data_IF_803274942784
#
_entry.id   IF_803274942784
#
_cell.length_a   1.000
_cell.length_b   1.000
_cell.length_c   1.000
_cell.angle_alpha   90.00
_cell.angle_beta   90.00
_cell.angle_gamma   90.00
#
_symmetry.space_group_name_H-M   'P 1'
#
loop_
_entity.id
_entity.type
_entity.pdbx_description
1 polymer ?
#
# COMPACT_ATOMS: atom_id res chain seq x y z
N UNK A 1 13.54 3.85 12.57
CA UNK A 1 12.40 3.37 13.66
C UNK A 1 11.00 3.37 12.88
N UNK A 2 10.98 1.93 12.92
CA UNK A 2 9.02 2.04 12.29
C UNK A 2 8.20 2.41 13.43
N UNK A 3 7.24 3.35 13.22
CA UNK A 3 6.38 3.65 13.87
C UNK A 3 4.66 3.13 13.55
N UNK A 4 3.52 3.60 13.60
CA UNK A 4 2.32 3.06 13.08
C UNK A 4 2.45 2.16 11.83
N UNK A 5 1.54 1.40 12.19
CA UNK A 5 1.05 0.18 11.05
C UNK A 5 0.00 1.47 10.31
N UNK A 6 0.59 1.88 9.11
CA UNK A 6 -0.78 2.96 8.40
C UNK A 6 -1.69 1.95 7.51
N UNK A 7 -1.32 1.29 6.63
CA UNK A 7 -2.39 0.09 6.17
C UNK A 7 -1.65 -1.58 5.91
N UNK A 8 -2.98 -1.97 5.83
CA UNK A 8 -2.50 -2.94 4.80
C UNK A 8 -3.24 -3.02 3.33
N UNK A 9 -2.99 -3.27 2.41
CA UNK A 9 -2.67 -2.79 0.99
C UNK A 9 -3.34 -4.35 0.45
N UNK A 10 -4.54 -3.91 0.11
CA UNK A 10 -5.49 -5.58 -0.46
C UNK A 10 -5.78 -5.20 -1.87
N UNK A 11 -5.14 -6.29 -2.96
CA UNK A 11 -5.61 -6.23 -4.19
C UNK A 11 -6.75 -6.64 -4.55
N UNK A 12 -7.58 -6.00 -5.50
CA UNK A 12 -8.66 -6.54 -5.65
C UNK A 12 -8.89 -6.75 -7.32
N UNK A 13 -9.45 -7.56 -8.12
CA UNK A 13 -10.04 -7.27 -9.59
C UNK A 13 -10.95 -6.40 -9.28
N UNK A 14 -11.89 -5.57 -8.80
CA UNK A 14 -13.12 -4.86 -8.78
C UNK A 14 -12.90 -4.68 -7.06
N UNK A 15 -12.68 -3.13 -7.42
CA UNK A 15 -12.90 -2.13 -6.04
C UNK A 15 -14.53 -1.89 -5.54
N UNK A 16 -15.34 -1.95 -6.53
CA UNK A 16 -16.76 -1.85 -6.47
C UNK A 16 -17.26 -2.80 -5.71
N UNK A 17 -16.76 -4.41 -5.95
CA UNK A 17 -17.05 -5.57 -5.84
C UNK A 17 -16.66 -5.57 -4.04
N UNK A 18 -15.30 -5.07 -3.65
CA UNK A 18 -14.68 -4.87 -2.59
C UNK A 18 -15.82 -4.11 -1.75
N UNK A 19 -16.11 -2.96 -2.56
CA UNK A 19 -17.27 -2.26 -1.30
C UNK A 19 -18.05 -2.81 -0.46
N UNK A 20 -18.53 -3.45 -1.21
CA UNK A 20 -20.15 -4.53 -1.02
C UNK A 20 -19.48 -5.26 0.04
N UNK A 21 -18.62 -5.95 0.08
CA UNK A 21 -17.86 -6.61 1.17
C UNK A 21 -17.64 -5.90 2.36
N UNK A 22 -17.22 -5.03 2.35
CA UNK A 22 -16.63 -4.02 3.25
C UNK A 22 -17.78 -3.10 4.09
N UNK A 23 -18.87 -2.97 3.36
CA UNK A 23 -20.04 -2.46 3.74
C UNK A 23 -21.37 -3.07 3.92
N UNK A 24 -21.21 -4.37 3.45
CA UNK A 24 -22.80 -5.00 3.38
C UNK A 24 -22.42 -6.25 4.45
N UNK A 25 -21.02 -6.76 4.48
CA UNK A 25 -20.72 -7.69 5.25
C UNK A 25 -20.20 -7.27 6.49
N UNK A 26 -18.82 -6.45 6.74
CA UNK A 26 -18.16 -6.01 7.41
C UNK A 26 -18.49 -4.66 8.39
N UNK A 27 -19.86 -4.09 7.55
CA UNK A 27 -20.39 -2.67 8.26
C UNK A 27 -19.55 -1.46 7.96
N UNK A 28 -18.96 -1.60 7.63
CA UNK A 28 -17.78 -0.24 7.81
C UNK A 28 -18.64 0.91 6.48
N UNK A 29 -18.53 2.02 7.45
CA UNK A 29 -19.48 2.93 6.58
C UNK A 29 -18.04 3.98 6.37
N UNK A 30 -17.07 4.30 6.29
CA UNK A 30 -15.60 5.60 6.18
C UNK A 30 -14.96 4.53 4.90
N UNK A 31 -15.61 4.51 3.63
CA UNK A 31 -14.69 4.37 2.68
C UNK A 31 -14.63 5.47 1.80
N UNK A 32 -13.74 5.54 1.08
CA UNK A 32 -13.13 6.71 -0.60
C UNK A 32 -13.66 6.55 -1.09
N UNK A 33 -13.80 7.31 -2.12
CA UNK A 33 -13.90 6.91 -3.39
C UNK A 33 -12.96 6.58 -4.18
N UNK A 34 -13.14 5.80 -5.31
CA UNK A 34 -11.86 5.49 -6.00
C UNK A 34 -11.65 6.56 -7.00
N UNK A 35 -9.93 6.06 -6.60
CA UNK A 35 -9.29 7.43 -7.23
C UNK A 35 -8.14 6.14 -8.14
N UNK A 36 -7.76 7.16 -9.18
CA UNK A 36 -6.53 6.72 -10.33
C UNK A 36 -5.59 7.49 -9.89
N UNK A 37 -4.47 6.52 -9.70
CA UNK A 37 -3.17 6.50 -9.97
C UNK A 37 -2.53 6.06 -11.17
N UNK A 38 -1.79 7.00 -11.77
CA UNK A 38 -1.39 6.21 -13.36
C UNK A 38 -0.14 5.86 -12.86
N UNK A 39 0.60 6.98 -12.17
CA UNK A 39 2.13 6.27 -12.24
C UNK A 39 2.61 5.44 -11.39
N UNK A 40 1.33 5.05 -10.94
CA UNK A 40 2.14 3.33 -9.85
C UNK A 40 1.18 2.29 -10.49
N UNK A 41 0.00 2.57 -11.82
CA UNK A 41 -0.17 1.87 -11.87
C UNK A 41 -1.83 1.01 -11.46
N UNK A 42 -2.39 1.99 -10.57
CA UNK A 42 -3.74 1.38 -9.74
C UNK A 42 -4.72 2.26 -9.77
N UNK A 43 -5.80 1.85 -9.29
CA UNK A 43 -6.67 2.27 -9.02
C UNK A 43 -7.04 2.00 -7.27
N UNK A 44 -7.27 3.15 -6.51
CA UNK A 44 -6.81 3.52 -4.98
C UNK A 44 -8.75 3.67 -4.35
N UNK A 45 -8.61 2.70 -3.26
CA UNK A 45 -9.80 3.23 -2.58
C UNK A 45 -9.45 3.02 -1.13
N UNK A 46 -9.93 3.68 0.09
CA UNK A 46 -9.19 3.52 1.41
C UNK A 46 -10.37 3.10 2.00
N UNK A 47 -10.37 1.68 3.17
CA UNK A 47 -11.19 1.88 3.67
C UNK A 47 -10.73 2.22 5.23
N UNK A 48 -11.27 3.43 5.85
CA UNK A 48 -10.88 3.88 6.95
C UNK A 48 -11.26 3.23 8.65
N UNK A 49 -10.46 2.76 8.91
CA UNK A 49 -10.83 1.94 10.33
C UNK A 49 -10.21 2.56 11.64
N UNK A 50 -10.77 2.94 12.89
CA UNK A 50 -10.45 3.43 13.98
C UNK A 50 -8.48 3.02 14.21
N UNK A 51 -8.38 2.07 13.48
CA UNK A 51 -6.70 2.67 13.85
C UNK A 51 -5.25 1.93 12.95
N UNK A 52 -6.24 1.92 11.28
CA UNK A 52 -5.46 1.38 10.56
C UNK A 52 -6.28 1.45 9.40
N UNK A 53 -5.98 1.97 7.77
CA UNK A 53 -6.46 1.78 6.78
C UNK A 53 -6.46 0.34 6.25
N UNK A 54 -7.59 -0.18 5.17
CA UNK A 54 -7.08 -0.82 4.00
C UNK A 54 -6.87 -0.05 3.00
N UNK A 55 -5.99 -0.26 2.28
CA UNK A 55 -6.09 0.03 0.81
C UNK A 55 -6.29 -1.08 -0.28
N UNK A 56 -7.69 -0.74 -0.95
CA UNK A 56 -7.99 -1.49 -1.82
C UNK A 56 -6.77 -0.75 -3.36
N UNK A 57 -6.56 -1.53 -3.79
CA UNK A 57 -5.84 -1.83 -5.22
C UNK A 57 -6.10 -2.31 -6.23
N UNK A 58 -6.94 -1.63 -7.54
CA UNK A 58 -7.12 -2.36 -8.59
C UNK A 58 -6.31 -2.42 -9.98
N UNK A 59 -6.09 -3.04 -11.07
CA UNK A 59 -5.41 -2.63 -11.96
C UNK A 59 -5.65 -1.23 -12.61
N UNK A 60 -4.68 -0.62 -12.86
CA UNK A 60 -4.96 0.74 -13.94
C UNK A 60 -4.19 0.66 -14.85
N UNK A 61 -4.61 -0.38 -16.07
CA UNK A 61 -4.11 0.11 -17.55
C UNK A 61 -3.30 -1.66 -17.78
N UNK A 62 -2.77 -2.40 -18.37
CA UNK A 62 -2.34 -2.94 -18.98
C UNK A 62 -0.71 -3.36 -18.34
N UNK A 63 -0.32 -2.60 -18.25
CA UNK A 63 1.29 -2.80 -17.51
C UNK A 63 1.20 -2.34 -16.29
N UNK A 64 -0.04 -2.79 -15.34
CA UNK A 64 -0.14 -2.71 -14.43
C UNK A 64 0.56 -3.30 -13.06
N UNK A 65 1.45 -3.41 -12.35
CA UNK A 65 2.00 -4.29 -11.60
C UNK A 65 1.35 -5.51 -11.12
N UNK A 66 -0.03 -4.74 -10.74
CA UNK A 66 -0.73 -5.90 -10.23
C UNK A 66 -1.33 -7.00 -10.63
N UNK A 67 -1.25 -6.69 -12.19
CA UNK A 67 -1.68 -7.99 -13.03
C UNK A 67 -1.13 -9.18 -12.53
N UNK A 68 0.01 -9.24 -12.55
CA UNK A 68 0.57 -10.50 -11.50
C UNK A 68 0.71 -10.96 -10.67
N UNK A 69 -0.07 -10.38 -9.85
CA UNK A 69 -0.16 -10.47 -8.18
C UNK A 69 -1.45 -11.31 -8.56
N UNK A 70 -2.37 -11.07 -9.21
CA UNK A 70 -3.96 -11.11 -9.31
C UNK A 70 -4.29 -12.70 -10.45
N UNK A 71 -3.43 -12.74 -11.43
CA UNK A 71 -3.16 -14.05 -11.77
C UNK A 71 -3.01 -15.07 -11.17
N UNK A 72 -2.15 -14.74 -9.91
CA UNK A 72 -1.72 -15.85 -8.62
C UNK A 72 -2.87 -15.80 -8.12
N UNK A 73 -3.29 -15.54 -7.92
CA UNK A 73 -4.55 -14.78 -6.15
C UNK A 73 -5.97 -14.02 -7.39
N UNK A 74 -6.47 -15.04 -8.28
CA UNK A 74 -7.67 -14.00 -9.20
C UNK A 74 -8.99 -13.60 -8.52
N UNK A 75 -9.04 -13.97 -6.90
CA UNK A 75 -10.01 -13.32 -6.16
C UNK A 75 -9.64 -12.10 -5.50
N UNK A 76 -8.10 -11.55 -5.56
CA UNK A 76 -7.60 -10.94 -5.16
C UNK A 76 -6.85 -11.74 -3.45
N UNK A 77 -6.39 -10.48 -2.81
CA UNK A 77 -5.93 -10.98 -1.44
C UNK A 77 -5.09 -8.90 -0.90
N UNK A 78 -4.25 -10.07 0.45
CA UNK A 78 -3.15 -9.08 1.11
C UNK A 78 -2.07 -8.81 0.10
N UNK A 79 -1.89 -7.86 -0.53
CA UNK A 79 -0.37 -7.60 -1.26
C UNK A 79 0.26 -6.71 -0.31
N UNK A 80 0.88 -6.22 0.67
CA UNK A 80 1.47 -5.48 1.48
C UNK A 80 1.04 -5.07 2.55
N UNK A 81 1.96 -4.56 3.36
CA UNK A 81 1.49 -3.98 4.76
C UNK A 81 2.51 -2.77 4.40
N UNK A 82 1.86 -1.44 5.36
CA UNK A 82 3.08 0.20 5.45
C UNK A 82 2.81 0.22 6.70
N UNK A 83 4.20 0.50 7.24
CA UNK A 83 4.41 1.15 8.46
C UNK A 83 5.13 2.74 7.93
N UNK A 84 5.02 3.15 9.05
CA UNK A 84 5.18 4.29 9.29
C UNK A 84 6.70 4.98 9.68
N UNK A 85 7.26 5.82 9.25
CA UNK A 85 8.95 6.20 9.16
C UNK A 85 8.99 7.66 9.33
N UNK A 86 9.62 8.67 10.53
CA UNK A 86 9.96 9.71 10.27
C UNK A 86 10.75 10.19 9.34
N UNK A 87 11.62 9.54 8.43
CA UNK A 87 12.75 10.02 7.90
C UNK A 87 13.30 8.64 6.52
N UNK A 88 11.98 8.99 5.53
CA UNK A 88 12.13 7.53 4.45
C UNK A 88 13.53 7.30 4.31
N UNK A 89 14.84 8.48 4.13
CA UNK A 89 15.80 7.98 3.30
C UNK A 89 16.78 7.51 4.39
N UNK A 90 16.78 7.74 5.71
CA UNK A 90 17.18 7.01 7.05
C UNK A 90 16.63 5.66 6.61
N UNK A 91 15.43 5.53 6.94
CA UNK A 91 14.89 4.36 6.93
C UNK A 91 16.03 3.44 6.00
N UNK A 92 15.56 4.00 4.81
CA UNK A 92 16.30 2.93 3.17
C UNK A 92 17.33 3.06 3.49
N UNK A 93 18.17 3.92 4.16
CA UNK A 93 19.58 3.66 4.23
C UNK A 93 19.68 2.65 5.06
N UNK A 94 19.46 2.86 6.39
CA UNK A 94 18.88 1.27 7.56
C UNK A 94 18.61 0.07 6.90
N UNK A 95 17.82 -0.38 6.17
CA UNK A 95 17.68 -1.43 5.51
C UNK A 95 18.50 -1.83 4.97
N UNK A 96 19.32 -1.04 4.12
CA UNK A 96 20.15 -1.69 3.47
C UNK A 96 21.28 -1.99 4.16
N UNK A 97 21.75 -1.10 5.46
CA UNK A 97 22.65 -1.67 5.72
C UNK A 97 22.46 -2.21 6.98
N UNK A 98 21.25 -3.30 6.90
CA UNK A 98 20.95 -4.69 7.69
C UNK A 98 20.88 -5.45 6.78
N UNK A 99 21.18 -5.43 5.48
CA UNK A 99 20.88 -6.23 4.77
C UNK A 99 20.05 -6.48 4.07
N UNK A 100 18.50 -5.59 3.95
CA UNK A 100 17.52 -5.55 2.95
C UNK A 100 17.42 -5.07 1.71
N UNK A 101 16.64 -5.73 0.88
CA UNK A 101 16.68 -5.53 -0.52
C UNK A 101 15.53 -4.06 -0.17
N UNK A 102 16.03 -3.18 -1.17
CA UNK A 102 15.23 -2.00 -1.14
C UNK A 102 14.44 -2.03 -2.59
N UNK A 103 14.03 -1.96 -3.12
CA UNK A 103 12.91 -2.41 -4.57
C UNK A 103 13.21 -1.22 -5.19
N UNK A 104 13.42 -1.71 -6.38
CA UNK A 104 13.95 -0.54 -7.69
C UNK A 104 15.27 0.07 -7.44
N UNK A 105 15.42 1.00 -7.89
CA UNK A 105 16.18 2.35 -7.57
C UNK A 105 16.38 2.65 -6.37
N UNK A 106 15.59 2.57 -5.27
CA UNK A 106 15.56 2.96 -3.90
C UNK A 106 15.34 4.53 -4.18
N UNK A 107 14.98 5.16 -4.42
CA UNK A 107 14.35 6.31 -4.53
C UNK A 107 12.49 6.41 -4.58
N UNK A 108 13.07 7.18 -3.25
CA UNK A 108 11.49 7.54 -3.12
C UNK A 108 10.77 8.02 -3.86
N UNK A 109 9.43 7.45 -3.93
CA UNK A 109 8.07 7.85 -4.63
C UNK A 109 7.04 8.36 -4.01
N UNK A 110 5.98 9.03 -4.56
CA UNK A 110 5.17 9.56 -3.87
C UNK A 110 3.85 8.43 -3.78
N UNK A 111 3.37 8.49 -2.87
CA UNK A 111 2.72 6.96 -2.53
C UNK A 111 1.13 7.81 -2.53
N UNK A 112 0.11 7.12 -2.08
CA UNK A 112 -1.27 6.98 -1.91
C UNK A 112 -1.33 8.44 -1.25
N UNK A 113 -0.39 8.42 -0.37
CA UNK A 113 -1.14 9.52 0.61
C UNK A 113 -0.63 10.89 0.58
N UNK A 114 0.55 11.06 -0.58
CA UNK A 114 0.96 12.18 -1.17
C UNK A 114 2.57 12.48 -0.27
N UNK A 115 3.17 11.18 0.28
CA UNK A 115 4.33 11.41 1.10
C UNK A 115 5.40 10.36 0.47
N UNK A 116 6.37 10.40 0.61
CA UNK A 116 7.53 9.20 -0.27
C UNK A 116 7.25 8.71 0.82
N UNK A 117 7.48 6.86 -0.09
CA UNK A 117 7.30 5.68 0.16
C UNK A 117 8.71 5.13 -0.71
N UNK A 118 9.12 3.65 0.30
CA UNK A 118 9.96 2.63 -0.23
C UNK A 118 9.23 1.88 0.12
N UNK A 119 9.70 -0.01 -0.86
CA UNK A 119 9.10 -1.07 -0.87
C UNK A 119 10.60 -1.80 -0.25
N UNK A 120 9.86 -2.89 0.51
CA UNK A 120 11.63 -3.72 1.04
C UNK A 120 11.41 -5.46 0.67
N UNK A 121 12.07 -5.98 -0.22
CA UNK A 121 11.71 -6.76 -0.87
C UNK A 121 11.34 -8.10 0.14
N UNK A 122 10.02 -8.81 0.05
CA UNK A 122 9.76 -10.06 0.64
C UNK A 122 10.58 -11.08 1.18
N UNK A 123 11.54 -11.40 0.27
CA UNK A 123 12.78 -12.32 1.14
C UNK A 123 13.39 -11.87 2.01
N UNK A 124 13.18 -10.52 2.31
CA UNK A 124 13.87 -10.13 3.37
C UNK A 124 13.03 -9.93 4.47
N UNK A 125 11.61 -9.71 4.21
CA UNK A 125 10.55 -9.59 5.67
C UNK A 125 10.08 -11.00 5.66
N UNK A 126 10.82 -11.98 5.66
CA UNK A 126 9.60 -13.09 5.82
C UNK A 126 8.25 -13.77 4.72
N UNK A 127 8.95 -12.69 3.97
CA UNK A 127 7.66 -13.36 2.43
C UNK A 127 6.56 -12.11 2.44
N UNK A 128 6.84 -11.31 3.78
CA UNK A 128 5.83 -9.69 2.92
C UNK A 128 6.84 -9.03 2.48
N UNK A 129 6.03 -8.19 1.42
CA UNK A 129 6.02 -6.99 0.90
C UNK A 129 5.95 -5.82 1.50
N UNK A 130 6.74 -5.22 2.06
CA UNK A 130 6.66 -4.40 3.36
C UNK A 130 6.92 -2.65 2.75
N UNK A 131 6.12 -2.03 2.86
CA UNK A 131 6.19 -0.65 2.57
C UNK A 131 6.50 0.38 3.41
N UNK A 132 7.53 1.14 3.28
CA UNK A 132 7.64 2.53 4.58
C UNK A 132 7.01 3.44 3.71
N UNK A 133 6.65 4.58 4.41
CA UNK A 133 6.32 5.47 4.13
C UNK A 133 6.52 6.81 5.53
N UNK A 134 6.89 7.88 4.96
CA UNK A 134 7.05 8.78 5.51
C UNK A 134 5.68 9.09 6.41
N UNK A 135 6.06 9.58 7.79
CA UNK A 135 5.11 9.84 8.51
C UNK A 135 4.17 11.10 7.79
N UNK A 136 3.10 11.24 7.47
CA UNK A 136 2.24 12.52 7.15
C UNK A 136 1.64 13.30 8.06
N UNK A 137 1.72 14.07 7.50
CA UNK A 137 1.14 15.35 8.19
C UNK A 137 0.09 15.51 8.17
N UNK A 138 -0.42 16.27 8.67
CA UNK A 138 -2.57 16.21 8.83
C UNK A 138 -3.03 16.63 7.59
N UNK A 139 -2.58 17.04 6.87
CA UNK A 139 -2.82 17.95 5.05
C UNK A 139 -2.81 16.65 4.29
N UNK A 140 -1.47 15.33 4.51
CA UNK A 140 -1.94 14.86 3.48
C UNK A 140 -2.85 13.20 3.97
N UNK A 141 -3.38 13.13 5.12
CA UNK A 141 -4.20 11.90 5.75
C UNK A 141 -5.72 12.02 4.69
N UNK A 142 -6.06 11.08 3.94
CA UNK A 142 -7.37 11.02 3.40
C UNK A 142 -8.53 10.80 4.42
#
# INVERSE_FOLDING_TARGET
MIGKLNHVGVATPSIEDSWKLYRDVLGVTDITDKRALPEQGVWVSFVNLPNAQIELIEPLGAASPIHGFLAKNPRGGQHHVCFEVPDILAARDDMRAKGATVLGTGEPRIGAHGVPVIFVHPKDMGGVLVELMATPGEAHRP
#
